data_IF_740638677867
#
_entry.id   IF_740638677867
#
_cell.length_a   1.000
_cell.length_b   1.000
_cell.length_c   1.000
_cell.angle_alpha   90.00
_cell.angle_beta   90.00
_cell.angle_gamma   90.00
#
_symmetry.space_group_name_H-M   'P 1'
#
loop_
_entity.id
_entity.type
_entity.pdbx_description
1 polymer ?
#
# COMPACT_ATOMS: atom_id res chain seq x y z
N UNK A 1 -40.47 -7.74 13.77
CA UNK A 1 -40.27 -8.76 12.40
C UNK A 1 -38.29 -9.09 12.55
N UNK A 2 -37.48 -8.08 13.63
CA UNK A 2 -36.05 -8.31 13.24
C UNK A 2 -35.74 -9.77 14.37
N UNK A 3 -36.39 -10.04 15.05
CA UNK A 3 -36.60 -11.08 15.47
C UNK A 3 -36.58 -12.31 15.07
N UNK A 4 -37.56 -12.30 14.45
CA UNK A 4 -37.73 -13.74 13.36
C UNK A 4 -36.75 -14.06 12.33
N UNK A 5 -36.20 -12.90 12.08
CA UNK A 5 -35.36 -12.70 10.85
C UNK A 5 -33.94 -13.84 11.02
N UNK A 6 -33.37 -13.43 12.60
CA UNK A 6 -32.88 -13.99 13.04
C UNK A 6 -32.83 -15.13 13.25
N UNK A 7 -33.55 -15.97 13.62
CA UNK A 7 -34.32 -17.07 14.36
C UNK A 7 -34.00 -17.88 12.64
N UNK A 8 -34.70 -17.40 11.62
CA UNK A 8 -34.43 -18.29 10.55
C UNK A 8 -33.23 -18.46 9.62
N UNK A 9 -32.16 -17.30 10.17
CA UNK A 9 -31.13 -17.28 9.36
C UNK A 9 -30.13 -18.44 10.16
N UNK A 10 -30.34 -18.44 11.75
CA UNK A 10 -29.82 -19.63 12.38
C UNK A 10 -30.01 -20.75 12.42
N UNK A 11 -31.86 -21.15 11.76
CA UNK A 11 -32.17 -22.31 11.56
C UNK A 11 -31.92 -23.24 10.06
N UNK A 12 -31.59 -22.04 9.40
CA UNK A 12 -30.79 -22.63 7.92
C UNK A 12 -29.23 -23.03 8.07
N UNK A 13 -28.34 -21.97 9.32
CA UNK A 13 -27.28 -22.96 9.18
C UNK A 13 -26.91 -24.35 9.80
N UNK A 14 -27.75 -24.95 10.51
CA UNK A 14 -28.15 -26.14 11.44
C UNK A 14 -28.35 -26.99 10.19
N UNK A 15 -28.93 -26.71 9.01
CA UNK A 15 -29.06 -27.85 8.05
C UNK A 15 -28.53 -28.00 6.85
N UNK A 16 -27.19 -27.50 7.09
CA UNK A 16 -25.99 -27.31 6.18
C UNK A 16 -25.34 -28.73 6.47
N UNK A 17 -24.79 -29.64 5.52
CA UNK A 17 -23.79 -30.72 5.84
C UNK A 17 -22.60 -29.74 6.60
N UNK A 18 -22.05 -30.82 7.53
CA UNK A 18 -20.87 -30.46 8.08
C UNK A 18 -19.55 -29.97 7.34
N UNK A 19 -19.46 -30.27 6.30
CA UNK A 19 -18.67 -30.21 5.37
C UNK A 19 -18.79 -28.56 4.58
N UNK A 20 -20.32 -28.06 4.42
CA UNK A 20 -20.53 -26.75 4.25
C UNK A 20 -20.00 -25.95 5.16
N UNK A 21 -20.51 -25.77 6.56
CA UNK A 21 -20.32 -25.06 7.25
C UNK A 21 -18.95 -25.15 7.56
N UNK A 22 -18.37 -26.36 7.48
CA UNK A 22 -16.83 -26.05 7.79
C UNK A 22 -16.29 -25.09 6.85
N UNK A 23 -16.45 -24.63 5.39
CA UNK A 23 -16.18 -24.00 4.47
C UNK A 23 -16.44 -22.42 4.62
N UNK A 24 -17.96 -22.77 5.33
CA UNK A 24 -18.65 -21.04 5.70
C UNK A 24 -17.63 -20.48 6.63
N UNK A 25 -17.38 -21.39 7.92
CA UNK A 25 -16.50 -20.66 9.01
C UNK A 25 -15.21 -20.47 8.41
N UNK A 26 -14.65 -21.43 7.91
CA UNK A 26 -13.38 -20.92 6.66
C UNK A 26 -13.10 -19.73 6.21
N UNK A 27 -13.79 -19.37 5.69
CA UNK A 27 -14.33 -18.36 4.24
C UNK A 27 -14.23 -17.15 5.56
N UNK A 28 -15.57 -16.98 6.40
CA UNK A 28 -15.61 -15.70 7.28
C UNK A 28 -14.03 -15.73 7.93
N UNK A 29 -13.65 -16.74 8.43
CA UNK A 29 -12.16 -16.60 9.38
C UNK A 29 -11.25 -15.67 8.20
N UNK A 30 -11.01 -16.24 6.96
CA UNK A 30 -9.97 -15.58 6.20
C UNK A 30 -10.67 -13.59 5.88
N UNK A 31 -11.40 -13.94 5.88
CA UNK A 31 -12.21 -12.11 5.86
C UNK A 31 -11.79 -11.30 7.55
N UNK A 32 -11.81 -12.18 8.62
CA UNK A 32 -10.87 -11.55 10.06
C UNK A 32 -9.58 -11.65 9.94
N UNK A 33 -8.94 -11.69 9.24
CA UNK A 33 -7.18 -11.62 9.42
C UNK A 33 -7.05 -10.18 9.71
N UNK A 34 -5.66 -9.91 10.81
CA UNK A 34 -5.52 -8.78 11.04
C UNK A 34 -4.75 -8.18 9.55
N UNK A 35 -4.98 -7.26 9.64
CA UNK A 35 -4.39 -6.29 8.73
C UNK A 35 -2.87 -6.12 9.08
N UNK A 36 -1.83 -6.55 8.48
CA UNK A 36 -0.43 -6.00 8.64
C UNK A 36 -0.21 -5.18 9.33
N UNK A 37 1.18 -4.87 10.45
CA UNK A 37 1.42 -3.56 11.00
C UNK A 37 3.10 -3.13 10.75
N UNK A 38 3.11 -1.78 10.37
CA UNK A 38 4.47 -1.30 10.59
C UNK A 38 4.93 0.17 11.58
N UNK A 39 6.25 -0.40 12.36
CA UNK A 39 6.48 1.20 13.28
C UNK A 39 7.67 1.79 11.87
N UNK A 40 6.96 3.06 12.28
CA UNK A 40 7.47 4.14 11.12
C UNK A 40 8.37 4.77 12.15
N UNK A 41 9.16 4.71 11.84
CA UNK A 41 10.60 5.39 13.00
C UNK A 41 10.88 6.73 12.41
N UNK A 42 11.21 7.80 13.07
CA UNK A 42 12.12 9.19 12.53
C UNK A 42 13.59 8.72 11.85
N UNK A 43 13.97 9.54 11.05
CA UNK A 43 15.14 9.61 10.53
C UNK A 43 15.39 11.14 10.94
N UNK A 44 16.86 10.95 11.52
CA UNK A 44 17.54 12.24 11.82
C UNK A 44 18.46 12.71 10.17
N UNK A 45 18.35 11.85 9.29
CA UNK A 45 19.14 12.19 8.15
C UNK A 45 19.11 13.31 7.21
N UNK A 46 19.72 13.84 6.61
CA UNK A 46 19.02 14.54 5.48
C UNK A 46 18.91 13.94 4.02
N UNK A 47 17.74 13.62 4.16
CA UNK A 47 16.99 12.23 3.26
C UNK A 47 17.19 13.04 1.50
N UNK A 48 17.83 11.94 0.62
CA UNK A 48 17.75 12.61 -0.66
C UNK A 48 17.20 11.81 -1.78
N UNK A 49 16.29 12.39 -2.24
CA UNK A 49 15.27 11.77 -2.77
C UNK A 49 15.97 11.88 -4.57
N UNK A 50 16.52 10.29 -4.43
CA UNK A 50 17.48 10.38 -6.18
C UNK A 50 17.39 8.76 -6.33
N UNK A 51 16.33 8.00 -5.52
CA UNK A 51 15.78 6.69 -5.87
C UNK A 51 16.91 5.73 -5.33
N UNK A 52 17.99 5.68 -4.95
CA UNK A 52 19.09 5.21 -4.31
C UNK A 52 18.85 4.84 -3.11
N UNK A 53 18.73 3.50 -2.08
CA UNK A 53 18.26 3.73 -0.78
C UNK A 53 19.79 3.81 -0.07
N UNK A 54 20.33 4.53 -0.30
CA UNK A 54 21.89 4.68 0.25
C UNK A 54 22.04 5.66 1.31
N UNK A 55 21.40 6.02 1.87
CA UNK A 55 21.35 6.73 3.29
C UNK A 55 21.29 5.88 4.19
N UNK A 56 22.08 6.10 5.46
CA UNK A 56 21.97 5.27 6.90
C UNK A 56 20.83 4.83 7.04
N UNK A 57 20.02 5.84 7.15
CA UNK A 57 18.55 5.65 7.58
C UNK A 57 17.83 4.55 7.01
N UNK A 58 18.12 4.30 5.53
CA UNK A 58 17.10 3.37 4.72
C UNK A 58 17.89 2.18 5.26
N UNK A 59 19.25 2.31 5.78
CA UNK A 59 19.68 0.62 5.90
C UNK A 59 19.54 0.36 7.53
N UNK A 60 18.87 1.30 8.39
CA UNK A 60 18.42 0.56 9.37
C UNK A 60 16.38 0.34 9.40
N UNK A 61 16.31 1.22 8.63
CA UNK A 61 14.72 0.69 8.46
C UNK A 61 13.90 -0.38 7.86
N UNK A 62 13.55 -0.96 8.78
CA UNK A 62 12.88 -1.71 8.46
C UNK A 62 11.91 -2.58 7.13
N UNK A 63 12.36 -3.60 6.31
CA UNK A 63 11.64 -3.79 5.44
C UNK A 63 9.68 -4.52 5.70
N UNK A 64 8.89 -4.05 5.78
CA UNK A 64 7.54 -4.48 5.11
C UNK A 64 8.15 -6.31 5.13
N UNK A 65 7.29 -7.33 5.25
CA UNK A 65 6.66 -8.63 4.59
C UNK A 65 6.52 -7.94 3.32
N UNK A 66 7.26 -9.23 2.51
CA UNK A 66 6.74 -9.17 1.11
C UNK A 66 5.43 -8.97 0.83
N UNK A 67 4.96 -8.81 -0.58
CA UNK A 67 3.87 -8.92 -1.07
C UNK A 67 3.42 -10.03 -1.17
N UNK A 68 2.34 -9.65 -1.16
CA UNK A 68 1.25 -11.13 -1.75
C UNK A 68 -0.13 -10.97 -2.66
N UNK A 69 -0.47 -11.86 -3.05
CA UNK A 69 -2.09 -11.76 -4.56
C UNK A 69 -2.75 -10.86 -2.89
N UNK A 70 -3.04 -9.73 -3.88
CA UNK A 70 -4.59 -8.88 -3.14
C UNK A 70 -5.65 -9.66 -2.72
N UNK A 71 -5.73 -10.58 -3.39
CA UNK A 71 -7.27 -11.37 -2.40
C UNK A 71 -6.72 -12.19 -1.75
N UNK A 72 -5.45 -12.23 -0.98
CA UNK A 72 -4.61 -13.17 0.44
C UNK A 72 -3.58 -14.07 0.44
N UNK A 73 -3.11 -14.37 1.33
CA UNK A 73 -1.65 -15.44 1.43
C UNK A 73 -2.25 -17.38 1.12
N UNK A 74 -3.09 -17.40 0.40
CA UNK A 74 -3.78 -18.45 0.29
C UNK A 74 -3.67 -18.74 -1.68
N UNK A 75 -3.99 -18.00 -2.00
CA UNK A 75 -3.47 -17.63 -3.62
C UNK A 75 -2.07 -18.11 -4.28
N UNK A 76 -1.90 -17.75 -5.40
CA UNK A 76 -0.67 -17.72 -5.71
C UNK A 76 0.53 -16.68 -5.36
N UNK A 77 1.81 -16.97 -5.20
CA UNK A 77 2.62 -15.98 -4.37
C UNK A 77 3.18 -15.48 -5.81
N UNK A 78 3.06 -13.76 -5.57
CA UNK A 78 4.31 -12.93 -6.24
C UNK A 78 4.91 -13.50 -6.86
N UNK A 79 5.22 -13.71 -8.78
CA UNK A 79 6.38 -14.66 -9.12
C UNK A 79 7.61 -13.28 -8.68
N UNK A 80 7.55 -12.09 -8.48
CA UNK A 80 8.97 -11.48 -7.94
C UNK A 80 8.65 -10.38 -6.84
N UNK A 81 9.99 -10.23 -6.08
CA UNK A 81 9.42 -9.82 -4.49
C UNK A 81 9.59 -8.26 -4.72
N UNK A 82 8.38 -8.07 -4.02
CA UNK A 82 8.59 -6.30 -3.51
C UNK A 82 8.38 -6.39 -2.02
N UNK A 83 9.01 -5.07 -1.87
CA UNK A 83 9.13 -4.98 -0.05
C UNK A 83 9.40 -3.22 -0.39
N UNK A 84 8.81 -2.57 0.59
CA UNK A 84 8.57 -1.58 1.00
C UNK A 84 9.56 -1.20 2.67
N UNK A 85 9.88 0.36 2.49
CA UNK A 85 10.14 0.59 4.18
C UNK A 85 9.48 1.91 4.34
N UNK A 86 9.31 2.84 5.30
CA UNK A 86 9.07 4.03 5.61
C UNK A 86 9.93 4.59 6.74
N UNK A 87 10.08 5.70 6.76
CA UNK A 87 10.57 6.49 7.61
C UNK A 87 9.78 8.42 7.72
N UNK A 88 10.23 8.55 8.49
CA UNK A 88 9.16 10.22 9.02
C UNK A 88 10.12 11.14 9.75
N UNK A 89 10.15 12.04 9.65
CA UNK A 89 10.35 13.77 10.00
C UNK A 89 9.39 14.30 10.26
N UNK A 90 10.07 15.64 10.63
CA UNK A 90 8.68 17.09 10.51
C UNK A 90 8.01 17.34 9.82
N UNK A 91 8.49 17.51 8.15
CA UNK A 91 7.89 17.24 6.59
C UNK A 91 7.36 17.13 5.98
N UNK A 92 7.55 15.14 5.59
CA UNK A 92 7.44 14.46 5.07
C UNK A 92 7.30 12.47 5.80
N UNK A 93 6.45 12.20 5.31
CA UNK A 93 6.50 10.45 5.18
C UNK A 93 7.28 10.16 4.27
N UNK A 94 8.49 9.50 4.62
CA UNK A 94 9.04 8.91 3.79
C UNK A 94 8.92 7.56 2.72
N UNK A 95 8.83 7.21 1.53
CA UNK A 95 8.71 5.49 1.65
C UNK A 95 9.52 5.18 0.71
N UNK A 96 9.94 4.19 0.20
CA UNK A 96 11.12 3.22 -0.74
C UNK A 96 10.22 2.11 -0.77
N UNK A 97 10.83 1.44 -1.46
CA UNK A 97 10.27 0.40 -2.53
C UNK A 97 11.32 -0.50 -3.32
N UNK A 98 11.76 -1.62 -3.26
CA UNK A 98 12.51 -2.53 -4.13
C UNK A 98 11.50 -3.18 -4.83
N UNK A 99 11.85 -3.50 -6.20
CA UNK A 99 11.17 -4.28 -6.66
C UNK A 99 11.40 -5.03 -7.86
N UNK A 100 11.56 -6.31 -7.38
CA UNK A 100 12.20 -6.99 -8.55
C UNK A 100 11.66 -7.23 -9.44
N UNK A 101 12.36 -7.03 -10.70
CA UNK A 101 11.96 -6.99 -12.54
C UNK A 101 12.69 -7.49 -13.31
N UNK A 102 12.54 -8.75 -13.70
CA UNK A 102 13.24 -9.11 -14.84
C UNK A 102 13.09 -8.33 -16.52
N UNK A 103 12.54 -7.63 -16.52
CA UNK A 103 11.67 -7.14 -18.14
C UNK A 103 11.36 -4.77 -16.69
N UNK A 104 12.37 -4.38 -16.97
CA UNK A 104 11.40 -3.26 -16.66
C UNK A 104 11.32 -2.45 -17.82
N UNK A 105 9.69 -2.59 -17.59
CA UNK A 105 8.91 -1.80 -19.15
C UNK A 105 8.22 -0.76 -17.94
N UNK A 106 8.15 0.69 -19.27
CA UNK A 106 7.05 1.37 -18.82
C UNK A 106 7.20 2.33 -19.67
N UNK A 107 5.82 2.33 -20.43
CA UNK A 107 5.52 2.89 -21.76
C UNK A 107 4.79 4.60 -21.51
N UNK A 108 4.09 4.49 -20.24
CA UNK A 108 3.42 5.99 -20.24
C UNK A 108 4.56 7.00 -19.75
N UNK A 109 4.47 8.05 -20.48
CA UNK A 109 5.43 9.59 -20.40
C UNK A 109 4.59 10.68 -19.90
N UNK A 110 3.25 10.96 -19.39
CA UNK A 110 2.06 11.88 -18.94
C UNK A 110 2.19 11.27 -17.55
N UNK A 111 2.29 12.85 -16.54
CA UNK A 111 1.69 12.71 -15.24
C UNK A 111 -0.46 12.87 -15.76
N UNK A 112 -0.97 12.43 -14.66
CA UNK A 112 -2.21 11.90 -14.45
C UNK A 112 -2.60 10.82 -15.70
N UNK A 113 -1.84 10.65 -16.33
CA UNK A 113 -2.46 8.90 -17.08
C UNK A 113 -2.47 7.89 -16.16
N UNK A 114 -3.53 7.18 -16.12
CA UNK A 114 -3.88 5.71 -15.70
C UNK A 114 -2.65 5.02 -15.73
N UNK A 115 -1.87 4.70 -14.41
CA UNK A 115 -0.61 4.49 -14.83
C UNK A 115 -0.74 2.82 -14.59
N UNK A 116 -1.66 2.03 -13.37
CA UNK A 116 -1.67 0.72 -13.81
C UNK A 116 -1.95 -0.11 -15.05
N UNK A 117 -1.60 1.11 -16.22
CA UNK A 117 -1.50 0.51 -17.68
C UNK A 117 -0.25 -0.33 -17.73
N UNK A 118 0.45 0.71 -16.69
CA UNK A 118 1.91 0.19 -16.62
C UNK A 118 2.14 -1.23 -15.79
N UNK A 119 3.55 -1.78 -15.96
CA UNK A 119 3.96 -1.99 -14.39
C UNK A 119 3.98 -0.56 -13.27
N UNK A 120 3.41 -0.92 -12.02
CA UNK A 120 3.40 0.23 -11.24
C UNK A 120 4.22 -0.33 -9.92
N UNK A 121 3.58 0.93 -8.98
CA UNK A 121 3.95 1.16 -7.62
C UNK A 121 2.72 2.49 -7.14
N UNK A 122 2.07 1.46 -5.93
CA UNK A 122 0.95 2.91 -5.71
C UNK A 122 1.33 2.31 -4.06
N UNK A 123 0.90 3.58 -3.53
CA UNK A 123 1.10 4.06 -2.03
C UNK A 123 -0.68 4.95 -1.76
N UNK A 124 -1.38 4.36 -1.21
CA UNK A 124 -2.80 3.85 -0.42
C UNK A 124 -2.50 4.64 0.86
N UNK A 125 -2.94 5.93 1.04
CA UNK A 125 -3.01 6.75 2.75
C UNK A 125 -4.05 7.26 2.89
N UNK A 126 -4.43 6.49 4.37
CA UNK A 126 -5.81 7.43 5.11
C UNK A 126 -5.03 7.93 6.50
N UNK A 127 -4.90 9.01 6.78
CA UNK A 127 -4.03 9.41 7.54
C UNK A 127 -4.74 9.66 9.23
N UNK A 128 -6.39 9.65 9.08
CA UNK A 128 -6.74 9.17 10.53
C UNK A 128 -7.68 8.25 10.79
N UNK A 129 -8.17 7.37 9.15
CA UNK A 129 -8.42 5.74 9.73
C UNK A 129 -9.90 6.18 10.03
N UNK A 130 -10.39 6.20 8.87
CA UNK A 130 -11.64 6.74 9.24
C UNK A 130 -12.57 5.88 7.84
N UNK A 131 -11.68 5.64 6.83
CA UNK A 131 -11.90 5.26 5.60
C UNK A 131 -12.29 6.04 4.37
N UNK A 132 -12.20 7.53 4.57
CA UNK A 132 -12.78 8.53 3.91
C UNK A 132 -11.38 9.58 3.57
N UNK A 133 -11.80 10.30 2.85
CA UNK A 133 -10.76 11.29 2.45
C UNK A 133 -9.37 10.80 2.34
N UNK A 134 -8.88 9.73 1.41
CA UNK A 134 -7.63 8.79 1.37
C UNK A 134 -7.19 9.40 0.13
N UNK A 135 -5.79 9.58 0.08
CA UNK A 135 -5.06 9.46 -0.81
C UNK A 135 -4.57 8.38 -1.70
N UNK A 136 -3.78 8.45 -2.79
CA UNK A 136 -3.30 7.88 -3.72
C UNK A 136 -2.05 8.44 -4.40
N UNK A 137 -1.24 7.61 -4.68
CA UNK A 137 0.07 7.89 -5.20
C UNK A 137 0.54 7.06 -6.08
N UNK A 138 0.27 6.72 -7.35
CA UNK A 138 0.67 5.92 -8.40
C UNK A 138 2.20 6.29 -9.24
N UNK A 139 3.23 5.18 -9.20
CA UNK A 139 3.99 5.39 -10.13
C UNK A 139 4.82 4.81 -11.14
N UNK A 140 4.65 4.59 -12.43
CA UNK A 140 5.63 3.78 -12.99
C UNK A 140 7.54 3.75 -13.00
N UNK A 141 7.88 2.85 -13.42
CA UNK A 141 9.36 2.57 -13.45
C UNK A 141 10.17 3.65 -14.20
N UNK A 142 9.39 4.48 -14.79
CA UNK A 142 10.31 6.08 -15.58
C UNK A 142 10.21 7.01 -14.54
N UNK A 143 9.09 6.80 -13.16
CA UNK A 143 8.59 8.22 -12.36
C UNK A 143 7.40 8.46 -13.27
N UNK A 144 6.83 8.25 -13.80
CA UNK A 144 5.25 9.44 -14.35
C UNK A 144 4.87 8.90 -13.11
N UNK A 145 3.95 9.90 -12.81
CA UNK A 145 3.12 9.95 -11.54
C UNK A 145 1.88 10.43 -11.74
N UNK A 146 0.94 9.45 -11.27
CA UNK A 146 -0.95 9.76 -10.80
C UNK A 146 -0.91 9.82 -9.58
N UNK A 147 -1.76 10.99 -9.19
CA UNK A 147 -2.04 11.13 -7.44
C UNK A 147 -3.25 11.51 -7.80
N UNK A 148 -4.09 11.16 -6.82
CA UNK A 148 -5.71 11.49 -6.40
C UNK A 148 -5.84 11.26 -5.23
N UNK A 149 -7.16 11.87 -4.54
CA UNK A 149 -7.73 12.24 -3.15
C UNK A 149 -9.39 11.53 -3.47
N UNK A 150 -9.27 10.74 -3.30
CA UNK A 150 -11.05 10.07 -3.00
C UNK A 150 -11.64 10.76 -1.99
N UNK A 151 -12.79 10.68 -1.60
CA UNK A 151 -14.05 11.20 -0.32
C UNK A 151 -14.32 9.83 0.46
N UNK A 152 -14.35 8.72 -0.66
CA UNK A 152 -14.64 7.59 0.25
C UNK A 152 -14.51 6.68 -1.04
N UNK A 153 -14.63 5.07 -0.46
CA UNK A 153 -14.41 4.35 -1.40
C UNK A 153 -15.54 4.21 -2.76
N UNK A 154 -15.10 3.75 -3.99
CA UNK A 154 -15.84 3.66 -5.17
C UNK A 154 -17.01 2.94 -5.33
N UNK A 155 -17.09 2.04 -4.46
CA UNK A 155 -18.23 1.08 -3.69
C UNK A 155 -19.33 1.12 -2.81
N UNK A 156 -18.99 2.81 -2.36
CA UNK A 156 -19.75 3.26 -1.17
C UNK A 156 -20.05 4.81 -1.82
N UNK A 157 -20.16 4.84 -3.47
CA UNK A 157 -20.44 5.73 -4.69
C UNK A 157 -19.62 7.35 -4.22
N UNK A 158 -17.95 6.41 -4.10
CA UNK A 158 -17.12 7.74 -3.60
C UNK A 158 -16.93 8.64 -4.79
N UNK A 159 -15.98 10.09 -4.85
CA UNK A 159 -15.52 10.64 -6.60
C UNK A 159 -14.29 10.68 -5.59
N UNK A 160 -13.53 10.73 -6.77
CA UNK A 160 -12.29 10.46 -7.19
C UNK A 160 -12.12 12.21 -7.78
N UNK A 161 -10.95 12.22 -6.97
CA UNK A 161 -10.59 13.48 -7.34
C UNK A 161 -9.50 14.12 -7.93
N UNK A 162 -8.85 13.90 -9.47
CA UNK A 162 -7.61 13.26 -9.82
C UNK A 162 -7.34 14.97 -10.51
N UNK A 163 -7.74 15.86 -10.24
CA UNK A 163 -7.18 17.20 -10.18
C UNK A 163 -6.22 17.55 -9.22
N UNK A 164 -6.23 16.98 -7.60
CA UNK A 164 -5.51 16.59 -6.63
C UNK A 164 -4.48 16.53 -7.25
N UNK A 165 -3.28 17.24 -7.39
CA UNK A 165 -1.87 16.91 -7.27
C UNK A 165 -1.25 16.87 -5.17
N UNK A 166 -0.41 15.82 -4.87
CA UNK A 166 0.27 15.78 -3.85
C UNK A 166 0.96 17.00 -3.72
N UNK A 167 0.54 18.63 -3.16
CA UNK A 167 1.50 19.49 -2.96
C UNK A 167 3.12 19.12 -2.62
N UNK A 168 3.93 19.53 -3.37
CA UNK A 168 6.09 18.70 -2.90
C UNK A 168 5.92 17.37 -2.86
N UNK A 169 5.54 16.77 -3.15
CA UNK A 169 5.80 15.61 -3.44
C UNK A 169 7.43 15.44 -4.02
N UNK A 170 7.95 14.87 -4.00
CA UNK A 170 9.28 14.38 -4.29
C UNK A 170 9.85 12.45 -4.39
N UNK A 171 9.53 12.62 -5.96
CA UNK A 171 10.02 11.30 -6.26
C UNK A 171 11.31 10.71 -6.90
N UNK A 172 11.58 9.69 -6.92
CA UNK A 172 12.86 9.44 -8.10
C UNK A 172 12.93 7.99 -7.67
N UNK A 173 13.28 7.28 -9.11
CA UNK A 173 13.42 6.02 -9.42
C UNK A 173 14.56 5.94 -9.84
N UNK A 174 15.58 4.53 -9.38
CA UNK A 174 16.62 4.07 -10.50
C UNK A 174 16.41 2.33 -10.50
N UNK A 175 16.91 2.56 -12.03
CA UNK A 175 16.65 0.95 -11.91
C UNK A 175 18.16 -0.01 -12.28
N UNK A 176 18.02 -1.17 -11.85
CA UNK A 176 19.04 -2.31 -11.82
C UNK A 176 18.92 -3.02 -13.34
N UNK A 177 19.29 -1.76 -13.99
CA UNK A 177 18.73 -2.80 -15.64
C UNK A 177 18.20 -2.10 -16.83
N UNK A 178 17.91 -1.97 -18.14
CA UNK A 178 17.31 -1.38 -19.29
C UNK A 178 16.10 -1.07 -19.20
N UNK A 179 15.32 0.12 -19.39
CA UNK A 179 14.14 0.34 -19.74
C UNK A 179 13.85 0.10 -20.67
N UNK A 180 12.73 -0.67 -20.78
CA UNK A 180 11.84 -0.91 -22.42
C UNK A 180 12.77 -1.95 -23.19
N UNK A 181 13.42 -2.55 -22.71
CA UNK A 181 15.28 -3.63 -23.34
C UNK A 181 14.76 -5.11 -23.27
N UNK A 182 13.60 -5.49 -24.46
CA UNK A 182 13.72 -6.98 -24.09
C UNK A 182 14.22 -7.81 -24.42
N UNK A 183 15.57 -7.48 -24.67
CA UNK A 183 16.74 -8.56 -24.98
C UNK A 183 17.82 -8.88 -23.80
N UNK A 184 17.94 -8.34 -22.78
CA UNK A 184 18.46 -8.53 -21.85
C UNK A 184 17.33 -8.98 -20.40
N UNK A 185 18.22 -9.18 -19.95
CA UNK A 185 17.79 -9.31 -18.34
C UNK A 185 17.75 -8.24 -16.95
N UNK A 186 16.96 -7.71 -16.64
CA UNK A 186 16.95 -6.51 -15.53
C UNK A 186 17.08 -7.28 -14.02
N UNK A 187 17.19 -6.67 -13.29
CA UNK A 187 17.25 -7.33 -11.99
C UNK A 187 15.92 -6.31 -10.74
N UNK A 188 16.18 -5.13 -10.83
CA UNK A 188 14.50 -4.57 -10.22
C UNK A 188 14.85 -3.17 -10.36
N UNK A 189 13.50 -2.23 -10.20
CA UNK A 189 13.45 -0.88 -10.14
C UNK A 189 13.41 -0.42 -8.59
N UNK A 190 13.93 0.69 -8.16
CA UNK A 190 13.72 1.45 -6.79
C UNK A 190 13.25 2.37 -6.85
N UNK A 191 12.24 2.49 -6.34
CA UNK A 191 10.79 3.94 -6.15
C UNK A 191 11.46 4.28 -4.59
N UNK A 192 11.83 5.61 -4.33
CA UNK A 192 11.97 6.38 -3.22
C UNK A 192 10.92 7.73 -3.49
N UNK A 193 10.56 8.22 -2.09
CA UNK A 193 9.14 9.23 -2.29
C UNK A 193 9.41 9.64 -0.93
N UNK A 194 9.61 12.04 -0.80
CA UNK A 194 9.27 12.04 0.27
C UNK A 194 7.65 12.84 0.16
N UNK A 195 6.66 12.94 0.82
CA UNK A 195 5.66 12.58 0.55
C UNK A 195 5.66 13.55 1.86
N UNK A 196 5.26 14.96 1.56
CA UNK A 196 4.67 15.87 2.63
C UNK A 196 3.42 16.08 3.51
N UNK A 197 3.34 15.21 4.75
CA UNK A 197 2.47 15.19 5.38
C UNK A 197 1.52 16.50 5.91
N UNK A 198 2.07 17.35 5.31
CA UNK A 198 0.96 18.61 5.68
C UNK A 198 -0.30 18.71 3.68
N UNK A 199 0.50 17.73 2.88
CA UNK A 199 -0.42 17.41 1.76
C UNK A 199 -1.37 16.81 1.74
N UNK A 200 -1.28 16.02 3.19
CA UNK A 200 -2.24 14.95 3.54
C UNK A 200 -3.23 15.03 4.73
N UNK A 201 -3.46 16.34 4.64
CA UNK A 201 -4.71 16.81 5.37
C UNK A 201 -5.64 17.12 5.18
N UNK A 202 -6.71 16.33 5.80
CA UNK A 202 -8.10 16.83 5.55
C UNK A 202 -8.64 17.83 6.84
N UNK A 203 -9.60 18.66 6.43
CA UNK A 203 -10.27 19.48 7.43
C UNK A 203 -9.50 19.87 8.46
N UNK A 204 -8.09 20.17 8.02
CA UNK A 204 -7.23 20.98 9.03
C UNK A 204 -6.67 20.29 10.41
N UNK A 205 -7.38 19.12 10.61
CA UNK A 205 -6.93 18.46 11.75
C UNK A 205 -5.38 17.92 11.52
N UNK A 206 -4.72 17.76 12.52
CA UNK A 206 -3.34 16.89 12.93
C UNK A 206 -2.51 16.30 11.23
N UNK A 207 -1.66 17.67 12.06
CA UNK A 207 0.00 17.59 11.39
C UNK A 207 0.13 15.80 12.26
N UNK A 208 1.25 15.51 11.06
CA UNK A 208 1.76 13.98 11.51
C UNK A 208 2.31 13.86 13.13
N UNK A 209 2.35 13.30 13.88
CA UNK A 209 2.97 13.39 15.59
C UNK A 209 3.30 11.67 15.82
N UNK A 210 4.60 11.74 16.81
CA UNK A 210 4.70 10.43 17.50
C UNK A 210 3.36 9.84 17.88
N UNK A 211 3.45 8.48 17.85
CA UNK A 211 2.03 7.98 18.77
C UNK A 211 0.60 7.76 17.81
N UNK A 212 0.67 8.69 16.82
CA UNK A 212 -0.38 8.29 15.81
C UNK A 212 -0.47 7.13 14.99
N UNK A 213 -1.42 6.86 14.20
CA UNK A 213 -1.57 5.60 13.43
C UNK A 213 -2.51 5.67 12.51
N UNK A 214 -1.53 5.72 11.45
CA UNK A 214 -2.68 5.85 9.84
C UNK A 214 -2.44 4.76 9.53
N UNK A 215 -3.90 4.74 8.40
CA UNK A 215 -3.57 3.17 7.27
C UNK A 215 -3.15 3.47 6.47
N UNK A 216 -2.57 2.47 5.88
CA UNK A 216 -1.87 2.72 4.69
C UNK A 216 -1.92 0.76 4.14
N UNK A 217 -1.57 1.73 2.31
CA UNK A 217 -1.27 0.20 2.19
C UNK A 217 -0.51 0.28 0.90
N UNK A 218 0.21 -0.51 0.25
CA UNK A 218 1.28 -0.81 -0.84
C UNK A 218 0.50 -1.77 -2.17
N UNK A 219 0.46 -0.93 -3.15
CA UNK A 219 0.27 -2.34 -4.61
C UNK A 219 1.10 -2.13 -5.01
N UNK A 220 1.10 -3.38 -6.21
CA UNK A 220 1.84 -3.20 -7.36
C UNK A 220 1.34 -4.19 -8.62
N UNK A 221 0.54 -3.25 -9.34
CA UNK A 221 -0.07 -3.80 -10.61
C UNK A 221 1.40 -4.49 -11.80
N UNK A 222 1.07 -5.51 -11.99
CA UNK A 222 2.25 -6.05 -12.27
C UNK A 222 1.48 -7.12 -14.11
N UNK A 223 1.86 -6.90 -15.24
CA UNK A 223 1.78 -6.98 -16.29
C UNK A 223 2.88 -7.93 -16.49
N UNK A 224 2.94 -9.80 -16.65
CA UNK A 224 3.86 -10.30 -16.54
C UNK A 224 4.05 -10.54 -18.39
N UNK A 225 3.47 -10.32 -18.99
CA UNK A 225 3.30 -10.30 -20.14
C UNK A 225 2.44 -9.32 -20.93
N UNK A 226 2.93 -8.84 -21.99
CA UNK A 226 1.52 -7.84 -23.15
C UNK A 226 0.27 -8.51 -23.43
N UNK A 227 -0.53 -7.81 -22.89
CA UNK A 227 -2.08 -8.60 -22.66
C UNK A 227 -2.36 -9.50 -22.26
N UNK A 228 -1.68 -9.77 -21.16
CA UNK A 228 -1.95 -10.93 -20.39
C UNK A 228 -2.82 -10.55 -19.37
N UNK A 229 -3.41 -11.56 -18.82
CA UNK A 229 -4.10 -10.63 -17.05
C UNK A 229 -2.87 -10.06 -16.42
N UNK A 230 -3.95 -8.78 -15.67
CA UNK A 230 -3.09 -8.21 -14.46
C UNK A 230 -3.61 -8.56 -13.14
N UNK A 231 -1.69 -8.76 -12.76
CA UNK A 231 -1.54 -9.07 -11.10
C UNK A 231 -1.69 -8.64 -10.28
N UNK A 232 -2.31 -8.72 -9.54
CA UNK A 232 -2.47 -7.32 -7.88
C UNK A 232 -1.80 -8.01 -7.10
N UNK A 233 -0.57 -7.48 -5.97
CA UNK A 233 0.40 -7.53 -5.17
C UNK A 233 0.75 -6.66 -4.59
N UNK A 234 -0.01 -6.86 -3.13
CA UNK A 234 0.08 -6.20 -2.42
C UNK A 234 0.38 -5.86 -0.68
N UNK A 235 1.08 -4.96 0.03
CA UNK A 235 1.67 -5.73 1.45
C UNK A 235 0.42 -6.10 1.86
N UNK A 236 -0.79 -5.19 2.39
CA UNK A 236 -1.72 -6.45 2.76
C UNK A 236 -2.79 -6.46 2.39
N UNK A 237 -3.06 -7.57 2.30
CA UNK A 237 -4.18 -8.44 1.33
C UNK A 237 -5.94 -7.89 1.44
N UNK A 238 -6.39 -7.01 0.64
CA UNK A 238 -7.76 -6.53 0.78
C UNK A 238 -8.99 -7.57 1.00
N UNK A 239 -8.81 -9.35 0.36
CA UNK A 239 -9.25 -10.00 0.29
C UNK A 239 -10.01 -10.02 -1.27
N UNK A 240 -10.28 -9.03 -1.96
CA UNK A 240 -10.42 -8.90 -3.67
C UNK A 240 -9.75 -8.02 -4.42
N UNK A 241 -10.06 -8.32 -5.33
CA UNK A 241 -9.10 -7.67 -6.34
C UNK A 241 -9.85 -5.96 -6.55
N UNK A 242 -9.42 -5.07 -5.39
CA UNK A 242 -10.55 -3.84 -4.85
C UNK A 242 -9.18 -3.07 -3.69
N UNK A 243 -8.56 -2.42 -4.84
CA UNK A 243 -7.39 -1.23 -3.49
C UNK A 243 -8.34 -0.73 -2.57
N UNK A 244 -9.29 0.14 -3.13
CA UNK A 244 -10.21 0.82 -1.85
C UNK A 244 -11.12 0.61 -1.09
N UNK A 245 -10.52 -0.54 -0.33
CA UNK A 245 -10.89 -1.27 0.71
C UNK A 245 -10.30 -0.56 1.81
N UNK A 246 -10.08 0.80 2.40
CA UNK A 246 -9.35 1.40 3.54
C UNK A 246 -9.76 0.23 4.84
N UNK A 247 -10.75 -0.23 5.24
CA UNK A 247 -10.76 -1.33 6.39
C UNK A 247 -10.16 -2.23 6.09
N UNK A 248 -9.32 -2.63 5.26
CA UNK A 248 -8.31 -3.84 5.00
C UNK A 248 -6.57 -3.31 4.91
N UNK A 249 -6.54 -2.01 4.80
CA UNK A 249 -4.78 -1.21 4.75
C UNK A 249 -4.42 -1.63 5.94
N UNK A 250 -2.87 -1.87 6.16
CA UNK A 250 -2.29 -1.93 6.92
C UNK A 250 -2.24 -0.80 8.01
N UNK A 251 -1.35 -0.92 9.04
CA UNK A 251 -1.63 -0.11 10.43
C UNK A 251 -0.35 0.49 10.60
N UNK A 252 0.09 1.89 10.24
CA UNK A 252 1.37 2.49 10.53
C UNK A 252 1.45 2.68 11.68
N UNK A 253 1.96 2.74 12.68
CA UNK A 253 2.40 3.67 13.82
C UNK A 253 3.32 4.48 13.75
N UNK A 254 3.85 5.93 14.10
CA UNK A 254 5.00 6.77 13.88
C UNK A 254 5.45 6.85 15.34
N UNK A 255 6.98 5.74 15.47
CA UNK A 255 7.72 6.40 16.61
C UNK A 255 8.58 8.09 16.65
N UNK A 256 8.75 8.30 17.95
CA UNK A 256 9.36 9.54 18.28
C UNK A 256 11.23 9.09 17.78
N UNK A 257 11.18 7.50 17.97
CA UNK A 257 12.42 7.17 18.20
C UNK A 257 13.39 7.23 16.54
N UNK A 258 14.49 7.70 16.83
CA UNK A 258 15.37 7.77 15.50
C UNK A 258 15.58 6.33 15.29
N UNK A 259 15.29 6.01 14.02
CA UNK A 259 15.54 4.70 13.37
C UNK A 259 17.19 4.12 13.67
N UNK A 260 16.80 3.37 14.01
CA UNK A 260 18.32 1.88 14.89
C UNK A 260 18.31 2.48 16.43
N UNK A 261 18.31 3.64 16.16
CA UNK A 261 18.02 4.23 18.30
C UNK A 261 17.27 3.51 19.24
N UNK A 262 16.84 2.02 19.32
CA UNK A 262 15.59 1.86 20.45
C UNK A 262 14.82 1.02 19.48
N UNK A 263 13.82 0.44 19.98
CA UNK A 263 12.60 -0.23 19.31
C UNK A 263 11.37 -0.22 19.91
N UNK A 264 9.97 -0.20 19.19
CA UNK A 264 9.06 0.36 19.69
C UNK A 264 8.23 -1.18 19.52
N UNK A 265 7.68 -1.08 20.03
CA UNK A 265 6.04 -2.41 19.65
C UNK A 265 5.45 -1.55 19.11
N UNK A 266 4.27 -2.14 18.18
CA UNK A 266 3.37 -1.62 17.10
C UNK A 266 2.31 -1.78 18.41
N UNK A 267 1.80 -0.85 18.73
CA UNK A 267 0.53 -0.97 19.68
C UNK A 267 -1.35 -0.38 18.85
N UNK A 268 -1.95 -1.59 18.92
CA UNK A 268 -3.58 -1.52 18.16
C UNK A 268 -4.13 -0.23 18.99
N UNK A 269 -4.89 1.20 18.10
CA UNK A 269 -4.82 2.11 18.52
C UNK A 269 -6.69 1.74 18.94
N UNK A 270 -6.68 0.63 19.48
CA UNK A 270 -8.02 0.78 19.57
C UNK A 270 -8.31 -0.51 21.14
N UNK A 271 -7.35 -0.25 21.91
CA UNK A 271 -6.54 -1.46 23.09
C UNK A 271 -7.12 -0.16 24.18
#
# INVERSE_FOLDING_TARGET
MKKTILSIAMAMMAMLPAAAQHNVTAKFARQLTTPRSYVCYRTADKMKIDGKLNEPAWQKAAETASFVDISGEDFPKPKYDTKARMLWDDEYLYVAAVLEEPNIVANLTQRDTIIYHDNDFEVFIDPDGDGQNYFEIENNARGVIFDLMLDRPYRSGGNFMIQWDCPGLKLAVSRDGTLNKQTDTDRSWTVEMAIPHKALTVNFANPLKAGNTWRLNFSRVQWLKKGGPEENWVWTPTGKIDMHNPDRWGFVQFSDKIVGQGTDTFRFPYQ
#
